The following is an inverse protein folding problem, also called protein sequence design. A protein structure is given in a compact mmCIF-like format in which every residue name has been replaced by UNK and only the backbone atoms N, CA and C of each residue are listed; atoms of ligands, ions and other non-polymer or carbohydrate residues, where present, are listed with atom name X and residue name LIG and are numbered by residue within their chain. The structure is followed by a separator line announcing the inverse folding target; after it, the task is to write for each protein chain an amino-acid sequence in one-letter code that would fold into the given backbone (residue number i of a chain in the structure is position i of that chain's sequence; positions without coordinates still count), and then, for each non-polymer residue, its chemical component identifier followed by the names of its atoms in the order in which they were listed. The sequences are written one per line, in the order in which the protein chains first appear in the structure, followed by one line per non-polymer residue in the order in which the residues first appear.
data_IF_366989184683
#
_entry.id   IF_366989184683
#
_cell.length_a   1.000
_cell.length_b   1.000
_cell.length_c   1.000
_cell.angle_alpha   90.00
_cell.angle_beta   90.00
_cell.angle_gamma   90.00
#
_symmetry.space_group_name_H-M   'P 1'
#
loop_
_entity.id
_entity.type
_entity.pdbx_description
1 polymer ?
#
# COMPACT_ATOMS: atom_id res chain seq x y z
N UNK A 1 24.16 -16.77 41.65
CA UNK A 1 23.67 -17.23 40.23
C UNK A 1 23.34 -15.65 39.32
N UNK A 2 24.06 -15.43 38.75
CA UNK A 2 24.22 -14.15 37.72
C UNK A 2 22.99 -14.60 36.69
N UNK A 3 21.95 -14.33 36.07
CA UNK A 3 21.12 -14.14 35.12
C UNK A 3 21.76 -13.66 34.25
N UNK A 4 21.79 -14.66 32.83
CA UNK A 4 22.34 -13.91 31.97
C UNK A 4 21.04 -13.34 31.44
N UNK A 5 21.59 -12.24 31.14
CA UNK A 5 20.54 -11.47 29.96
C UNK A 5 20.78 -11.90 28.93
N UNK A 6 19.93 -12.36 28.48
CA UNK A 6 19.92 -12.62 26.84
C UNK A 6 19.86 -11.68 26.01
N UNK A 7 20.78 -11.89 24.43
CA UNK A 7 20.82 -10.94 23.74
C UNK A 7 19.60 -10.25 23.40
N UNK A 8 19.00 -8.66 23.21
CA UNK A 8 17.96 -8.43 23.03
C UNK A 8 16.45 -8.84 22.03
N UNK A 9 16.28 -9.26 22.57
CA UNK A 9 14.57 -9.85 21.41
C UNK A 9 14.43 -8.69 20.54
N UNK A 10 14.94 -8.85 19.03
CA UNK A 10 14.67 -8.44 18.38
C UNK A 10 12.93 -7.52 18.11
N UNK A 11 12.60 -6.36 18.99
CA UNK A 11 11.34 -5.93 19.23
C UNK A 11 10.69 -5.11 18.03
N UNK A 12 9.79 -5.39 17.37
CA UNK A 12 9.10 -4.21 16.52
C UNK A 12 7.73 -4.05 16.92
N UNK A 13 7.18 -2.80 16.25
CA UNK A 13 5.73 -2.47 16.68
C UNK A 13 5.27 -2.38 14.97
N UNK A 14 4.08 -3.28 14.82
CA UNK A 14 3.59 -3.03 13.69
C UNK A 14 2.76 -2.10 13.78
N UNK A 15 1.84 -0.57 12.95
CA UNK A 15 1.16 0.21 13.44
C UNK A 15 -0.02 0.18 12.04
N UNK A 16 -1.33 -0.25 12.25
CA UNK A 16 -2.17 -0.96 11.32
C UNK A 16 -1.67 -2.25 10.75
N UNK A 17 -1.48 -3.17 11.55
CA UNK A 17 -0.92 -4.64 11.78
C UNK A 17 -2.34 -5.35 11.15
N UNK A 18 -3.52 -4.62 11.87
CA UNK A 18 -5.09 -5.67 11.48
C UNK A 18 -5.43 -5.66 9.84
N UNK A 19 -4.68 -4.64 9.00
CA UNK A 19 -4.76 -4.87 7.80
C UNK A 19 -4.45 -5.58 7.25
N UNK A 20 -4.73 -5.70 5.78
CA UNK A 20 -4.03 -6.32 4.36
C UNK A 20 -2.24 -6.79 4.77
N UNK A 21 -1.84 -5.72 4.48
CA UNK A 21 -0.36 -6.02 4.20
C UNK A 21 0.36 -5.73 6.04
N UNK A 22 -0.11 -5.48 6.70
CA UNK A 22 0.11 -5.47 8.07
C UNK A 22 0.34 -6.29 8.74
N UNK A 23 -0.68 -7.29 8.55
CA UNK A 23 -0.86 -8.92 8.39
C UNK A 23 -0.43 -9.75 8.26
N UNK A 24 0.00 -9.44 6.80
CA UNK A 24 1.20 -10.61 5.93
C UNK A 24 2.61 -10.48 6.85
N UNK A 25 2.94 -8.45 6.94
CA UNK A 25 4.14 -8.34 7.59
C UNK A 25 4.26 -9.18 9.03
N UNK A 26 3.64 -9.11 9.99
CA UNK A 26 3.21 -9.21 11.17
C UNK A 26 3.67 -11.01 11.36
N UNK A 27 3.30 -11.32 10.54
CA UNK A 27 3.00 -13.31 10.11
C UNK A 27 4.75 -13.53 10.18
N UNK A 28 5.05 -12.45 8.75
CA UNK A 28 6.77 -13.06 8.64
C UNK A 28 7.89 -12.50 9.43
N UNK A 29 7.18 -11.71 10.26
CA UNK A 29 8.15 -10.66 11.29
C UNK A 29 8.15 -11.66 12.28
N UNK A 30 6.68 -12.51 13.27
CA UNK A 30 6.84 -13.57 14.07
C UNK A 30 8.19 -14.81 13.30
N UNK A 31 7.67 -15.09 12.15
CA UNK A 31 8.79 -16.67 11.62
C UNK A 31 10.40 -15.79 11.60
N UNK A 32 10.70 -14.89 11.58
CA UNK A 32 12.13 -14.29 11.75
C UNK A 32 12.07 -14.53 13.35
N UNK A 33 11.32 -14.57 14.28
CA UNK A 33 11.29 -14.55 15.72
C UNK A 33 11.48 -13.41 16.69
N UNK A 34 11.05 -12.39 15.62
CA UNK A 34 10.71 -10.73 16.33
C UNK A 34 9.82 -11.00 17.30
N UNK A 35 9.75 -10.14 18.57
CA UNK A 35 8.60 -10.23 19.66
C UNK A 35 7.90 -8.35 18.93
N UNK A 36 6.88 -9.09 18.56
CA UNK A 36 5.38 -8.06 17.45
C UNK A 36 4.88 -7.55 18.76
N UNK A 37 4.53 -5.88 18.51
CA UNK A 37 3.93 -4.94 18.85
C UNK A 37 2.71 -4.53 17.79
N UNK A 38 2.01 -5.08 18.07
CA UNK A 38 0.67 -4.83 17.00
C UNK A 38 -0.49 -3.48 17.76
N UNK A 39 -0.02 -2.42 17.01
CA UNK A 39 -1.38 -1.26 17.35
C UNK A 39 -2.31 -0.86 15.80
N UNK A 40 -3.27 -0.93 16.48
CA UNK A 40 -4.18 -0.78 15.37
C UNK A 40 -5.73 -0.25 16.32
N UNK A 41 -6.61 0.23 15.34
CA UNK A 41 -7.98 0.53 15.41
C UNK A 41 -9.23 -0.94 16.01
N UNK A 42 -8.52 -2.02 15.17
CA UNK A 42 -9.58 -3.01 15.55
C UNK A 42 -8.76 -4.03 15.75
N UNK A 43 -9.26 -4.50 16.40
CA UNK A 43 -9.32 -6.15 17.16
C UNK A 43 -8.75 -7.15 16.23
N UNK A 44 -7.49 -7.43 15.62
CA UNK A 44 -7.97 -8.36 14.77
C UNK A 44 -6.38 -9.36 14.67
N UNK A 45 -5.72 -9.70 16.32
CA UNK A 45 -4.81 -10.79 16.25
C UNK A 45 -5.16 -11.53 17.82
N UNK A 46 -4.92 -12.79 17.44
CA UNK A 46 -4.67 -13.67 18.77
C UNK A 46 -4.02 -14.92 18.38
N UNK A 47 -2.53 -14.44 17.99
CA UNK A 47 -1.42 -15.38 17.85
C UNK A 47 -0.54 -15.40 19.05
N UNK A 48 -0.20 -16.06 19.54
CA UNK A 48 0.47 -16.69 20.45
C UNK A 48 2.40 -15.40 19.57
N UNK A 49 2.75 -14.80 20.86
CA UNK A 49 3.69 -14.11 20.72
C UNK A 49 3.55 -12.21 20.04
N UNK A 50 2.48 -11.88 19.74
CA UNK A 50 1.78 -10.72 19.68
C UNK A 50 1.49 -10.30 20.69
N UNK A 51 1.67 -8.60 21.02
CA UNK A 51 1.30 -7.93 21.71
C UNK A 51 0.17 -7.38 21.02
N UNK A 52 -0.92 -7.38 21.26
CA UNK A 52 -1.49 -6.14 21.01
C UNK A 52 -2.20 -5.12 21.67
N UNK A 53 -2.35 -3.83 21.15
CA UNK A 53 -2.65 -2.30 21.66
C UNK A 53 -3.77 -1.80 20.49
N UNK A 54 -5.42 -1.83 21.37
CA UNK A 54 -6.16 -1.38 20.72
C UNK A 54 -5.66 0.30 21.02
N UNK A 55 -6.16 1.20 20.10
CA UNK A 55 -5.89 2.88 20.17
C UNK A 55 -6.29 3.33 18.75
N UNK A 56 -6.43 4.43 18.56
CA UNK A 56 -6.45 5.40 18.25
C UNK A 56 -5.31 5.85 17.27
N UNK A 57 -4.39 6.05 16.09
CA UNK A 57 -3.20 6.59 15.61
C UNK A 57 -3.12 8.19 16.40
N UNK A 58 -4.46 8.83 16.74
CA UNK A 58 -3.88 10.01 17.47
C UNK A 58 -3.97 9.98 18.68
N UNK A 59 -4.02 9.27 19.25
CA UNK A 59 -3.78 8.73 20.89
C UNK A 59 -2.72 8.36 21.21
N UNK A 60 -1.75 9.68 21.37
CA UNK A 60 0.29 9.49 21.91
C UNK A 60 0.02 9.17 22.90
N UNK A 61 -0.62 8.56 23.70
CA UNK A 61 -0.30 7.55 25.58
C UNK A 61 -0.43 6.27 24.50
N UNK A 62 -1.62 6.02 23.87
CA UNK A 62 -1.94 4.53 23.05
C UNK A 62 -0.42 3.88 22.61
N UNK A 63 -0.48 5.18 21.91
CA UNK A 63 0.95 4.59 21.36
C UNK A 63 2.43 4.73 21.77
N UNK A 64 2.50 5.88 22.77
CA UNK A 64 3.50 5.11 23.22
C UNK A 64 4.00 3.74 24.39
N UNK A 65 2.82 3.50 24.66
CA UNK A 65 2.63 1.91 25.16
C UNK A 65 2.84 0.97 24.42
N UNK A 66 2.61 0.90 22.61
CA UNK A 66 2.60 0.15 22.18
C UNK A 66 4.40 0.23 21.76
N UNK A 67 4.96 1.37 21.87
CA UNK A 67 6.30 2.06 21.17
C UNK A 67 7.15 1.15 22.28
N UNK A 68 6.65 0.46 23.90
CA UNK A 68 8.03 0.18 24.85
C UNK A 68 9.01 -1.08 24.41
N UNK A 69 9.54 -0.21 24.71
CA UNK A 69 11.21 -1.18 24.23
C UNK A 69 11.11 -1.75 22.79
N UNK A 70 10.61 -1.32 21.94
CA UNK A 70 10.48 -1.01 20.25
C UNK A 70 11.87 -0.32 19.63
N UNK A 71 12.48 -0.93 18.73
CA UNK A 71 13.74 -0.20 17.98
C UNK A 71 12.99 0.10 16.97
N UNK A 72 12.45 -0.55 16.18
CA UNK A 72 11.89 -0.47 14.65
C UNK A 72 9.95 -0.66 14.99
N UNK A 73 9.46 0.69 13.84
CA UNK A 73 8.01 1.06 13.43
C UNK A 73 8.05 0.65 12.25
N UNK A 74 7.03 -0.13 12.24
CA UNK A 74 6.13 -0.19 10.73
C UNK A 74 5.04 0.17 10.30
N UNK A 75 4.97 1.77 9.70
CA UNK A 75 3.89 1.97 9.84
C UNK A 75 2.67 2.03 8.30
N UNK A 76 1.74 0.88 8.84
CA UNK A 76 1.22 0.61 7.49
C UNK A 76 -0.36 0.78 7.45
N UNK A 77 -1.09 1.85 8.83
CA UNK A 77 -1.90 2.34 8.62
C UNK A 77 -2.18 3.53 7.91
N UNK A 78 -3.17 3.07 7.10
CA UNK A 78 -3.64 4.09 6.11
C UNK A 78 -5.86 3.85 5.74
N UNK A 79 -6.54 4.90 5.39
CA UNK A 79 -7.25 4.12 5.49
C UNK A 79 -7.81 3.90 3.68
N UNK A 80 -8.58 2.87 3.18
CA UNK A 80 -8.65 2.42 1.89
C UNK A 80 -8.59 3.34 1.21
N UNK A 81 -7.98 3.69 0.01
CA UNK A 81 -7.81 4.03 -0.97
C UNK A 81 -9.33 4.67 -1.54
N UNK A 82 -10.37 3.85 -1.64
CA UNK A 82 -11.74 4.15 -2.12
C UNK A 82 -12.65 4.81 -0.81
N UNK A 83 -12.08 5.15 -0.17
CA UNK A 83 -13.03 5.77 1.29
C UNK A 83 -13.02 7.09 0.35
N UNK A 84 -14.15 7.68 0.84
CA UNK A 84 -14.57 9.14 0.59
C UNK A 84 -14.82 10.01 1.95
N UNK A 85 -14.50 9.76 2.59
CA UNK A 85 -14.14 10.55 3.85
C UNK A 85 -12.93 11.05 4.05
N UNK A 86 -12.89 12.07 3.72
CA UNK A 86 -11.42 13.07 3.57
C UNK A 86 -11.00 13.81 5.07
N UNK A 87 -12.25 13.49 6.14
CA UNK A 87 -11.83 14.05 7.12
C UNK A 87 -10.52 12.94 7.80
N UNK A 88 -11.25 11.44 7.62
CA UNK A 88 -10.38 10.41 8.10
C UNK A 88 -8.99 10.04 7.40
N UNK A 89 -8.82 10.41 6.21
CA UNK A 89 -7.66 10.54 5.45
C UNK A 89 -6.39 11.31 6.04
N UNK A 90 -7.07 12.96 6.49
CA UNK A 90 -6.23 13.73 7.00
C UNK A 90 -6.07 13.60 8.87
N UNK A 91 -6.84 13.01 9.38
CA UNK A 91 -6.81 12.27 10.68
C UNK A 91 -5.53 10.79 10.62
N UNK A 92 -6.07 10.56 9.32
CA UNK A 92 -4.78 9.00 10.02
C UNK A 92 -3.76 9.29 9.11
N UNK A 93 -3.34 9.68 8.09
CA UNK A 93 -2.05 9.83 7.10
C UNK A 93 -1.46 10.96 7.64
N UNK A 94 -1.98 12.03 7.95
CA UNK A 94 -1.54 13.26 8.24
C UNK A 94 -1.10 13.74 10.17
N UNK A 95 -2.45 13.81 10.58
CA UNK A 95 -2.59 13.82 11.98
C UNK A 95 -1.54 12.29 12.60
N UNK A 96 -2.22 11.63 12.57
CA UNK A 96 -1.90 10.12 13.08
C UNK A 96 0.08 9.84 13.29
N UNK A 97 -0.04 10.48 11.80
CA UNK A 97 1.46 10.60 11.77
C UNK A 97 2.35 11.04 12.10
N UNK A 98 1.97 12.70 12.45
CA UNK A 98 2.51 13.72 13.36
C UNK A 98 2.83 12.98 14.76
N UNK A 99 1.74 12.27 15.29
CA UNK A 99 1.30 11.48 16.53
C UNK A 99 1.95 10.41 16.32
N UNK A 100 2.39 9.49 15.30
CA UNK A 100 3.41 8.39 15.31
C UNK A 100 4.84 8.78 15.32
N UNK A 101 5.36 10.07 14.55
CA UNK A 101 6.73 10.34 14.68
C UNK A 101 7.11 11.05 16.00
N UNK A 102 6.10 11.82 16.43
CA UNK A 102 6.41 12.15 18.17
C UNK A 102 6.44 11.34 18.80
N UNK A 103 5.74 10.03 19.28
CA UNK A 103 5.86 9.15 19.88
C UNK A 103 7.02 8.08 19.46
N UNK A 104 7.48 8.45 18.34
CA UNK A 104 8.70 7.55 18.54
C UNK A 104 9.84 8.08 18.72
N UNK A 105 9.94 9.39 18.85
CA UNK A 105 11.12 10.58 19.46
C UNK A 105 11.24 10.74 20.46
N UNK A 106 9.77 10.68 21.37
CA UNK A 106 9.65 10.41 23.17
C UNK A 106 10.21 9.05 23.82
N UNK A 107 9.97 7.98 22.77
CA UNK A 107 10.33 6.83 23.48
C UNK A 107 11.77 6.74 23.39
N UNK A 108 12.47 7.31 23.41
CA UNK A 108 14.11 7.61 23.50
C UNK A 108 14.73 6.37 22.67
N UNK A 109 14.55 5.49 22.20
CA UNK A 109 15.14 4.67 21.75
C UNK A 109 15.80 5.18 20.74
N UNK A 110 17.02 4.59 19.75
CA UNK A 110 17.02 4.60 18.53
C UNK A 110 16.21 4.05 17.52
N UNK A 111 14.86 4.52 17.23
CA UNK A 111 13.64 4.24 16.22
C UNK A 111 13.85 4.26 14.79
N UNK A 112 14.04 3.37 14.02
CA UNK A 112 14.01 2.84 12.57
C UNK A 112 12.26 3.34 12.43
N UNK A 113 11.87 3.99 11.51
CA UNK A 113 10.66 4.16 10.98
C UNK A 113 10.76 3.51 9.53
N UNK A 114 9.72 2.61 9.36
CA UNK A 114 9.31 2.36 7.74
C UNK A 114 8.11 2.51 7.39
N UNK A 115 7.80 3.37 6.32
CA UNK A 115 6.68 3.92 6.80
C UNK A 115 6.14 3.09 5.04
N UNK A 116 4.88 2.44 5.21
CA UNK A 116 3.89 1.85 3.81
C UNK A 116 3.47 3.33 3.40
N UNK A 117 4.28 3.72 2.09
CA UNK A 117 3.94 5.05 1.41
C UNK A 117 2.97 4.23 0.08
N UNK A 118 2.73 5.03 -0.93
CA UNK A 118 2.65 4.47 -2.17
C UNK A 118 3.14 5.07 -3.83
N UNK A 119 2.95 4.26 -4.38
CA UNK A 119 3.48 4.47 -5.93
C UNK A 119 3.19 5.82 -6.23
N UNK A 120 1.51 5.83 -6.12
CA UNK A 120 0.63 7.08 -6.58
C UNK A 120 1.11 8.68 -6.18
N UNK A 121 1.72 8.32 -5.03
CA UNK A 121 3.00 10.19 -5.17
C UNK A 121 3.61 10.97 -6.05
N UNK A 122 3.73 9.76 -7.02
CA UNK A 122 4.24 10.62 -8.08
C UNK A 122 3.16 10.47 -9.45
N UNK A 123 1.83 9.77 -9.34
CA UNK A 123 1.09 9.63 -10.23
C UNK A 123 0.21 10.76 -10.43
N UNK A 124 0.25 11.17 -11.96
CA UNK A 124 -1.16 12.66 -12.35
C UNK A 124 -1.89 11.90 -13.14
N UNK A 125 -2.31 10.84 -13.45
CA UNK A 125 -3.19 10.25 -14.33
C UNK A 125 -2.68 10.41 -15.57
N UNK A 126 -1.02 10.68 -15.79
CA UNK A 126 -0.62 10.33 -17.37
C UNK A 126 0.66 9.29 -16.91
N UNK A 127 1.04 8.88 -18.32
CA UNK A 127 1.67 7.82 -18.39
C UNK A 127 3.41 8.18 -17.69
N UNK A 128 3.39 6.94 -17.15
CA UNK A 128 4.74 6.91 -16.18
C UNK A 128 5.31 5.19 -16.91
N UNK A 129 6.33 5.26 -17.26
CA UNK A 129 6.95 3.98 -17.95
C UNK A 129 8.29 4.23 -17.51
N UNK A 130 8.66 3.00 -16.29
CA UNK A 130 9.78 2.79 -15.70
C UNK A 130 10.25 4.17 -14.82
N UNK A 131 9.00 4.75 -14.17
CA UNK A 131 9.47 5.77 -13.47
C UNK A 131 10.62 5.53 -11.99
N UNK A 132 11.53 6.30 -12.10
CA UNK A 132 12.44 6.27 -10.88
C UNK A 132 11.76 6.84 -9.25
N UNK A 133 12.57 6.94 -8.35
CA UNK A 133 12.27 8.23 -6.90
C UNK A 133 12.80 9.28 -7.48
N UNK A 134 13.74 9.46 -8.50
CA UNK A 134 13.13 11.02 -9.00
C UNK A 134 12.32 11.52 -9.37
N UNK A 135 11.14 10.69 -9.89
CA UNK A 135 9.97 11.88 -10.29
C UNK A 135 9.94 12.76 -9.23
N UNK A 136 9.16 14.05 -9.45
CA UNK A 136 8.77 14.85 -8.56
C UNK A 136 7.57 13.95 -7.84
N UNK A 137 7.26 14.65 -6.72
CA UNK A 137 5.59 14.48 -6.35
C UNK A 137 4.50 14.81 -7.13
N UNK A 138 3.12 14.48 -7.16
CA UNK A 138 2.62 14.80 -8.03
C UNK A 138 1.80 16.25 -7.90
N UNK A 139 1.89 17.07 -8.51
CA UNK A 139 1.11 18.46 -8.24
C UNK A 139 -0.03 18.46 -8.31
N UNK A 140 -0.82 17.28 -8.99
CA UNK A 140 -1.99 17.52 -9.70
C UNK A 140 -2.48 16.19 -9.11
N UNK A 141 -2.00 15.52 -7.54
CA UNK A 141 -2.82 14.12 -7.43
C UNK A 141 -4.44 13.72 -7.67
N UNK A 142 -4.18 12.56 -8.64
CA UNK A 142 -5.37 11.90 -8.71
C UNK A 142 -6.71 11.81 -7.95
N UNK A 143 -6.39 12.00 -6.60
CA UNK A 143 -7.25 11.27 -6.16
C UNK A 143 -6.92 12.04 -4.25
N UNK A 144 -7.69 12.37 -3.34
CA UNK A 144 -7.26 12.79 -2.11
C UNK A 144 -6.77 11.71 -1.22
N UNK A 145 -6.70 10.60 -1.39
CA UNK A 145 -6.02 9.34 -0.78
C UNK A 145 -4.53 9.68 -1.25
N UNK A 146 -4.11 9.75 -2.74
CA UNK A 146 -2.97 10.48 -3.24
C UNK A 146 -2.27 11.66 -2.52
N UNK A 147 -2.98 12.87 -2.37
CA UNK A 147 -2.49 14.07 -1.76
C UNK A 147 -2.30 13.89 -0.24
N UNK A 148 -3.00 13.09 0.47
CA UNK A 148 -2.93 12.79 1.86
C UNK A 148 -1.67 11.85 2.27
N UNK A 149 -1.65 10.66 1.09
CA UNK A 149 -0.34 9.58 0.67
C UNK A 149 1.25 10.75 0.69
N UNK A 150 0.76 11.80 -0.37
CA UNK A 150 2.03 12.51 -0.49
C UNK A 150 2.39 13.50 0.90
N UNK A 151 1.91 13.85 1.54
CA UNK A 151 1.77 15.09 3.08
C UNK A 151 2.49 13.41 3.97
N UNK A 152 1.92 12.68 4.22
CA UNK A 152 2.72 11.21 4.80
C UNK A 152 3.54 11.02 4.93
N UNK A 153 4.05 11.12 3.33
CA UNK A 153 5.38 10.78 3.02
C UNK A 153 6.32 12.13 3.57
N UNK A 154 6.06 13.12 3.12
CA UNK A 154 7.15 14.32 3.00
C UNK A 154 7.10 14.41 4.95
N UNK A 155 6.45 14.33 5.86
CA UNK A 155 6.56 14.27 7.25
C UNK A 155 7.51 13.28 7.69
N UNK A 156 7.46 11.86 7.04
CA UNK A 156 7.89 10.82 7.85
C UNK A 156 9.36 11.01 6.93
N UNK A 157 9.93 11.03 5.88
CA UNK A 157 11.33 11.56 5.50
C UNK A 157 11.68 12.96 5.59
N UNK A 158 10.83 13.92 5.87
CA UNK A 158 11.68 15.07 7.02
C UNK A 158 11.85 14.66 8.32
N UNK A 159 11.31 14.29 8.53
CA UNK A 159 11.63 13.73 9.91
C UNK A 159 13.22 12.75 10.62
N UNK A 160 13.75 12.19 9.32
CA UNK A 160 14.95 11.11 9.67
C UNK A 160 15.93 12.33 9.90
N UNK A 161 16.55 12.11 11.32
CA UNK A 161 17.78 13.01 11.77
C UNK A 161 18.70 11.70 12.34
N UNK A 162 19.52 11.91 11.50
CA UNK A 162 20.71 11.10 11.95
C UNK A 162 21.52 11.56 13.24
N UNK A 163 21.40 12.26 13.62
CA UNK A 163 22.50 12.52 14.94
C UNK A 163 21.57 12.13 15.81
N UNK A 164 20.41 12.57 16.15
CA UNK A 164 19.19 11.59 16.97
C UNK A 164 19.07 10.41 16.99
N UNK A 165 19.51 9.92 15.91
CA UNK A 165 19.26 8.40 16.18
C UNK A 165 18.05 7.69 15.58
N UNK A 166 17.09 9.50 15.26
CA UNK A 166 15.39 8.80 14.47
C UNK A 166 15.57 8.28 12.77
N UNK A 167 15.59 7.27 12.52
CA UNK A 167 16.17 7.13 10.97
C UNK A 167 14.56 6.58 10.20
N UNK A 168 14.11 6.85 9.11
CA UNK A 168 13.43 6.74 8.37
C UNK A 168 13.60 6.56 7.20
N UNK A 169 12.06 5.61 6.76
CA UNK A 169 12.45 5.03 5.11
C UNK A 169 11.12 4.99 4.70
N UNK A 170 10.81 5.43 3.76
CA UNK A 170 8.99 4.70 2.54
C UNK A 170 9.27 4.43 1.49
N UNK A 171 8.74 3.14 1.43
CA UNK A 171 8.23 2.16 0.51
C UNK A 171 7.40 2.47 -0.34
N UNK A 172 7.04 2.50 -1.44
CA UNK A 172 6.19 3.19 -2.02
C UNK A 172 5.34 1.72 -3.21
N UNK A 173 5.20 0.61 -2.53
CA UNK A 173 4.61 -0.43 -3.82
C UNK A 173 3.29 0.42 -4.74
N UNK A 174 3.37 -0.76 -5.39
CA UNK A 174 2.03 -0.12 -6.71
C UNK A 174 1.09 -1.82 -6.41
N UNK A 175 -0.12 -1.25 -6.70
CA UNK A 175 -1.43 -2.46 -7.16
C UNK A 175 -1.04 -3.87 -5.93
N UNK A 176 -0.50 -3.32 -4.75
CA UNK A 176 -0.54 -4.38 -4.17
C UNK A 176 -2.08 -5.55 -4.27
N UNK A 177 -1.66 -6.72 -3.92
CA UNK A 177 -2.68 -7.86 -4.59
C UNK A 177 -1.86 -9.24 -3.55
N UNK A 178 -3.51 -9.91 -3.14
CA UNK A 178 -2.73 -11.70 -2.31
C UNK A 178 -3.88 -12.03 -1.45
N UNK A 179 -3.16 -13.06 -1.28
CA UNK A 179 -4.25 -13.45 0.02
C UNK A 179 -4.67 -12.88 0.84
N UNK A 180 -6.26 -12.54 1.42
CA UNK A 180 -6.73 -11.81 2.03
C UNK A 180 -7.01 -10.16 1.73
N UNK A 181 -6.66 -10.13 0.23
CA UNK A 181 -7.15 -9.22 0.06
C UNK A 181 -8.20 -7.87 -0.55
N UNK A 182 -8.75 -7.10 0.54
CA UNK A 182 -9.75 -6.87 1.23
C UNK A 182 -10.46 -5.76 -0.46
N UNK A 183 -9.82 -5.47 -1.56
CA UNK A 183 -10.64 -4.50 -2.20
C UNK A 183 -10.32 -5.00 -4.02
N UNK A 184 -9.36 -5.42 -4.49
CA UNK A 184 -9.00 -5.79 -5.78
C UNK A 184 -9.68 -6.79 -6.27
N UNK A 185 -9.63 -7.90 -5.53
CA UNK A 185 -10.38 -9.38 -6.26
C UNK A 185 -11.87 -9.10 -5.82
N UNK A 186 -12.19 -9.10 -4.41
CA UNK A 186 -13.46 -8.85 -4.35
C UNK A 186 -14.51 -7.70 -5.28
N UNK A 187 -13.92 -6.57 -5.63
CA UNK A 187 -14.29 -5.54 -6.47
C UNK A 187 -14.17 -6.21 -7.66
N UNK A 188 -13.20 -6.79 -8.36
CA UNK A 188 -13.11 -7.05 -9.59
C UNK A 188 -14.12 -8.03 -10.20
N UNK A 189 -14.22 -9.28 -8.96
CA UNK A 189 -15.48 -10.34 -8.64
C UNK A 189 -17.04 -9.50 -8.79
N UNK A 190 -17.05 -8.79 -8.00
CA UNK A 190 -18.88 -8.05 -7.69
C UNK A 190 -18.62 -6.97 -9.23
N UNK A 191 -17.96 -6.38 -10.00
CA UNK A 191 -17.73 -6.02 -11.18
C UNK A 191 -18.22 -6.84 -12.64
N UNK A 192 -17.71 -8.06 -12.30
CA UNK A 192 -17.74 -9.13 -13.05
C UNK A 192 -19.67 -9.93 -13.17
N UNK A 193 -19.80 -9.85 -11.68
CA UNK A 193 -20.93 -10.33 -11.78
C UNK A 193 -22.24 -9.44 -12.41
N UNK A 194 -22.00 -8.28 -12.08
CA UNK A 194 -22.38 -7.56 -12.71
C UNK A 194 -22.78 -7.48 -13.77
N UNK A 195 -21.79 -7.94 -14.67
CA UNK A 195 -21.35 -8.04 -16.10
C UNK A 195 -20.78 -6.59 -16.73
N UNK A 196 -19.88 -5.84 -16.09
CA UNK A 196 -19.41 -4.99 -16.56
C UNK A 196 -17.84 -5.13 -16.83
N UNK A 197 -17.29 -6.27 -16.39
CA UNK A 197 -15.83 -6.78 -16.88
C UNK A 197 -15.56 -7.65 -18.03
N UNK A 198 -16.46 -6.61 -19.15
CA UNK A 198 -16.05 -7.38 -20.61
C UNK A 198 -15.67 -6.50 -21.15
N UNK A 199 -15.46 -5.13 -21.07
CA UNK A 199 -14.55 -4.03 -21.47
C UNK A 199 -13.24 -4.09 -21.08
N UNK A 200 -12.36 -3.40 -22.22
CA UNK A 200 -10.67 -3.23 -22.34
C UNK A 200 -11.25 -2.04 -22.78
N UNK A 201 -10.65 -0.62 -21.50
CA UNK A 201 -10.31 0.54 -22.17
C UNK A 201 -9.00 0.61 -22.80
N UNK A 202 -9.31 1.26 -24.10
CA UNK A 202 -8.04 1.61 -25.29
C UNK A 202 -8.30 0.69 -25.71
N UNK A 203 -6.79 0.10 -26.59
CA UNK A 203 -6.25 -0.71 -26.80
C UNK A 203 -5.63 -1.82 -26.07
N UNK A 204 -5.95 -1.66 -24.69
CA UNK A 204 -5.36 -2.89 -23.84
C UNK A 204 -4.01 -2.75 -23.77
N UNK A 205 -2.63 -2.11 -24.23
CA UNK A 205 -1.37 -2.14 -23.65
C UNK A 205 -0.89 -1.82 -23.15
N UNK A 206 -1.76 -0.73 -21.97
CA UNK A 206 -1.16 -0.10 -20.83
C UNK A 206 -0.54 -0.93 -20.03
N UNK A 207 0.56 -0.91 -19.63
CA UNK A 207 1.73 -1.60 -18.88
C UNK A 207 1.64 -0.93 -17.07
N UNK A 208 1.08 -1.72 -16.35
CA UNK A 208 1.37 -1.25 -15.18
C UNK A 208 1.88 -2.53 -13.76
N UNK A 209 2.47 -2.07 -12.95
CA UNK A 209 2.96 -3.19 -11.39
C UNK A 209 1.90 -3.42 -10.73
N UNK A 210 1.44 -4.63 -10.97
CA UNK A 210 1.22 -5.55 -9.86
C UNK A 210 1.83 -6.09 -8.32
N UNK A 211 2.18 -5.90 -7.35
CA UNK A 211 2.62 -6.32 -6.56
C UNK A 211 2.63 -7.42 -5.47
N UNK A 212 3.02 -8.33 -5.80
CA UNK A 212 2.39 -9.78 -4.81
C UNK A 212 2.72 -9.07 -3.21
N UNK A 213 2.05 -9.75 -2.49
CA UNK A 213 2.17 -8.81 -0.58
C UNK A 213 3.21 -9.12 -0.10
N UNK A 214 3.46 -10.69 -0.75
CA UNK A 214 5.05 -11.11 0.56
C UNK A 214 5.97 -10.80 -0.45
N UNK A 215 6.17 -9.99 -1.72
CA UNK A 215 7.22 -9.13 -2.14
C UNK A 215 7.30 -7.79 -1.48
N UNK A 216 5.93 -7.11 -1.00
CA UNK A 216 6.03 -5.97 -0.64
C UNK A 216 6.43 -5.96 1.13
N UNK A 217 6.05 -7.13 1.81
CA UNK A 217 6.51 -7.25 3.25
C UNK A 217 8.16 -7.32 3.11
N UNK A 218 8.75 -8.42 1.96
CA UNK A 218 9.95 -8.68 1.53
C UNK A 218 10.69 -6.89 2.03
N UNK A 219 10.02 -6.36 1.40
CA UNK A 219 10.86 -5.30 0.98
C UNK A 219 10.76 -3.88 2.10
N UNK A 220 9.98 -4.29 3.12
CA UNK A 220 9.96 -3.68 4.17
C UNK A 220 10.73 -4.01 5.50
N UNK A 221 10.96 -5.58 5.12
CA UNK A 221 12.11 -5.87 6.37
C UNK A 221 13.47 -5.81 5.40
N UNK A 222 14.00 -6.15 4.37
CA UNK A 222 14.92 -5.47 3.83
C UNK A 222 15.00 -3.67 4.26
N UNK A 223 14.47 -2.95 3.87
CA UNK A 223 14.33 -1.56 4.33
C UNK A 223 15.29 -1.16 5.74
N UNK A 224 14.46 -2.09 6.62
CA UNK A 224 14.32 -2.10 8.11
C UNK A 224 15.87 -2.79 8.19
N UNK A 225 16.54 -3.69 7.86
CA UNK A 225 17.55 -4.56 7.78
C UNK A 225 18.75 -3.61 7.62
N UNK A 226 18.37 -2.19 6.41
CA UNK A 226 19.30 -2.04 5.93
C UNK A 226 19.54 -0.23 6.38
N UNK A 227 18.65 -0.26 7.13
CA UNK A 227 18.42 1.18 7.99
C UNK A 227 19.44 1.24 9.17
N UNK A 228 20.45 2.26 9.16
CA UNK A 228 21.43 2.95 9.24
C UNK A 228 22.12 4.22 9.38
N UNK A 229 22.60 4.87 9.89
CA UNK A 229 22.81 6.10 10.39
C UNK A 229 23.87 6.49 8.91
N UNK A 230 24.77 5.68 7.96
CA UNK A 230 25.69 5.63 7.43
C UNK A 230 25.01 5.07 6.10
N UNK A 231 24.03 4.31 6.37
CA UNK A 231 23.34 4.07 4.86
C UNK A 231 22.85 4.93 4.03
N UNK A 232 22.79 4.77 2.68
CA UNK A 232 21.78 5.61 1.55
C UNK A 232 20.34 5.26 1.40
N UNK A 233 19.80 4.76 2.41
CA UNK A 233 18.56 4.58 2.31
C UNK A 233 17.54 5.65 3.66
N UNK A 234 18.21 6.04 4.67
CA UNK A 234 17.70 7.17 5.60
C UNK A 234 16.82 8.20 4.41
N UNK A 235 16.30 8.73 5.21
CA UNK A 235 15.35 9.53 4.81
C UNK A 235 14.65 9.98 3.30
N UNK A 236 14.80 8.43 2.35
CA UNK A 236 14.35 8.07 1.14
C UNK A 236 13.60 7.27 1.16
N UNK A 237 13.11 7.57 -0.12
CA UNK A 237 11.62 6.55 -0.64
C UNK A 237 12.11 5.74 -1.78
N UNK A 238 11.70 4.04 -1.93
CA UNK A 238 11.44 3.18 -2.50
C UNK A 238 10.61 3.06 -3.09
N UNK A 239 10.58 2.34 -4.48
CA UNK A 239 9.47 1.97 -5.54
C UNK A 239 9.79 -0.07 -5.40
N UNK A 240 8.98 -0.59 -4.68
CA UNK A 240 8.95 -2.47 -4.39
C UNK A 240 7.48 -2.85 -5.13
N UNK A 241 8.64 -3.37 -6.39
CA UNK A 241 7.39 -3.93 -7.33
C UNK A 241 7.61 -5.50 -7.87
N UNK A 242 7.26 -5.94 -8.57
CA UNK A 242 7.36 -7.59 -8.72
C UNK A 242 8.52 -7.62 -9.75
N UNK A 243 9.03 -6.74 -10.47
CA UNK A 243 10.00 -6.45 -11.41
C UNK A 243 9.81 -6.94 -12.74
N UNK A 244 8.01 -7.33 -12.97
CA UNK A 244 7.24 -7.33 -13.86
C UNK A 244 6.19 -6.78 -13.95
N UNK A 245 6.60 -6.00 -14.83
CA UNK A 245 5.11 -5.24 -15.42
C UNK A 245 4.74 -6.15 -17.04
N UNK A 246 2.85 -5.76 -16.07
CA UNK A 246 2.58 -6.15 -16.99
C UNK A 246 1.00 -5.78 -17.46
N UNK A 247 0.32 -5.80 -18.30
CA UNK A 247 -0.70 -5.35 -19.08
C UNK A 247 -1.92 -5.32 -18.27
N UNK A 248 -2.46 -3.98 -17.89
CA UNK A 248 -3.27 -4.31 -16.66
C UNK A 248 -4.54 -5.40 -17.10
N UNK A 249 -5.13 -5.22 -18.39
CA UNK A 249 -6.34 -6.17 -18.61
C UNK A 249 -5.47 -7.55 -18.57
N UNK A 250 -4.25 -8.15 -18.97
CA UNK A 250 -3.90 -9.44 -19.28
C UNK A 250 -4.07 -9.95 -17.62
N UNK A 251 -3.65 -8.84 -16.55
CA UNK A 251 -3.63 -9.63 -15.00
C UNK A 251 -5.02 -9.41 -14.86
N UNK A 252 -5.55 -8.44 -14.96
CA UNK A 252 -7.39 -8.67 -14.66
C UNK A 252 -8.31 -9.72 -15.11
N UNK A 253 -7.97 -10.08 -16.62
CA UNK A 253 -8.23 -11.55 -16.89
C UNK A 253 -7.73 -12.50 -16.25
N UNK A 254 -6.09 -13.04 -16.23
CA UNK A 254 -5.89 -14.00 -15.22
C UNK A 254 -6.57 -14.34 -13.96
N UNK A 255 -6.30 -13.13 -13.50
CA UNK A 255 -7.53 -13.46 -12.11
C UNK A 255 -8.86 -13.69 -12.42
N UNK A 256 -9.39 -13.27 -12.70
CA UNK A 256 -11.18 -13.60 -13.41
C UNK A 256 -11.20 -15.02 -13.90
N UNK A 257 -10.20 -15.58 -15.25
CA UNK A 257 -10.22 -16.96 -15.53
C UNK A 257 -9.98 -17.60 -14.15
N UNK A 258 -9.05 -17.69 -13.43
CA UNK A 258 -8.52 -18.12 -12.08
C UNK A 258 -10.15 -18.47 -11.59
N UNK A 259 -10.93 -17.76 -11.51
CA UNK A 259 -12.18 -17.97 -10.47
C UNK A 259 -13.49 -18.03 -11.29
N UNK A 260 -13.00 -18.74 -12.35
CA UNK A 260 -14.23 -18.80 -13.52
C UNK A 260 -15.28 -18.37 -14.13
N UNK A 261 -14.56 -16.44 -14.42
CA UNK A 261 -15.24 -15.63 -14.68
C UNK A 261 -14.64 -15.73 -16.47
N UNK A 262 -15.42 -15.08 -17.53
CA UNK A 262 -15.29 -14.67 -18.79
C UNK A 262 -13.92 -13.64 -18.36
N UNK A 263 -13.20 -13.94 -19.28
CA UNK A 263 -11.99 -13.02 -19.17
C UNK A 263 -13.10 -11.57 -20.25
N UNK A 264 -12.39 -10.18 -20.16
CA UNK A 264 -12.88 -9.01 -20.50
C UNK A 264 -12.42 -9.22 -22.36
N UNK A 265 -13.23 -8.87 -23.34
CA UNK A 265 -13.24 -9.11 -24.86
C UNK A 265 -13.32 -7.75 -25.82
N UNK A 266 -14.10 -7.32 -25.41
CA UNK A 266 -14.67 -6.07 -25.81
C UNK A 266 -13.97 -4.96 -26.10
N UNK A 267 -12.96 -4.14 -26.76
CA UNK A 267 -12.10 -2.77 -26.68
C UNK A 267 -13.47 -1.58 -26.83
N UNK A 268 -13.43 -0.70 -26.03
CA UNK A 268 -13.61 0.19 -25.90
C UNK A 268 -12.88 1.80 -26.21
N UNK A 269 -13.05 2.73 -26.62
CA UNK A 269 -11.85 3.71 -27.69
C UNK A 269 -11.92 4.41 -26.17
N UNK A 270 -10.39 4.94 -25.49
CA UNK A 270 -10.07 5.51 -24.50
C UNK A 270 -10.82 7.00 -24.44
N UNK A 271 -10.76 7.62 -25.58
CA UNK A 271 -11.42 9.11 -26.00
C UNK A 271 -12.77 8.90 -25.35
N UNK A 272 -13.60 7.75 -25.80
CA UNK A 272 -15.18 7.72 -26.02
C UNK A 272 -15.72 7.62 -24.60
N UNK A 273 -14.63 6.55 -23.89
CA UNK A 273 -14.86 6.15 -22.36
C UNK A 273 -14.17 7.40 -21.67
N UNK A 274 -13.05 8.35 -21.67
CA UNK A 274 -13.06 9.11 -21.04
C UNK A 274 -14.34 10.41 -21.05
N UNK A 275 -14.14 10.64 -22.17
CA UNK A 275 -15.41 11.93 -22.62
C UNK A 275 -16.27 11.64 -21.48
N UNK A 276 -16.83 10.31 -21.63
CA UNK A 276 -18.31 10.08 -21.00
C UNK A 276 -17.90 10.03 -19.76
N UNK A 277 -17.20 9.78 -18.72
CA UNK A 277 -16.37 9.97 -17.35
C UNK A 277 -16.66 11.40 -17.38
N UNK A 278 -15.98 12.01 -18.01
CA UNK A 278 -15.72 13.61 -17.83
C UNK A 278 -17.47 14.21 -17.77
N UNK A 279 -18.37 14.08 -18.64
CA UNK A 279 -19.83 14.44 -18.83
C UNK A 279 -20.65 14.33 -17.62
N UNK A 280 -20.33 12.85 -17.35
CA UNK A 280 -20.82 12.45 -16.03
C UNK A 280 -20.34 13.19 -14.79
N UNK A 281 -19.01 13.37 -14.49
CA UNK A 281 -18.52 14.25 -13.43
C UNK A 281 -19.15 15.24 -13.84
N UNK A 282 -19.14 16.19 -14.81
CA UNK A 282 -19.78 17.13 -14.82
C UNK A 282 -21.28 17.53 -14.70
N UNK A 283 -21.65 16.63 -14.96
CA UNK A 283 -23.58 16.37 -14.49
C UNK A 283 -23.83 16.75 -13.26
N UNK A 284 -22.64 15.34 -12.58
CA UNK A 284 -22.75 14.93 -10.84
C UNK A 284 -22.13 16.34 -10.36
N UNK A 285 -21.82 17.32 -10.97
CA UNK A 285 -21.36 18.35 -10.48
C UNK A 285 -22.44 19.33 -10.53
N UNK A 286 -22.85 19.51 -11.07
CA UNK A 286 -23.72 20.34 -11.32
C UNK A 286 -25.17 19.93 -10.76
N UNK A 287 -25.56 18.74 -10.51
CA UNK A 287 -26.68 18.07 -9.95
C UNK A 287 -26.39 17.73 -8.53
N UNK A 288 -24.84 17.91 -7.97
CA UNK A 288 -24.90 17.84 -6.71
C UNK A 288 -25.74 18.56 -5.71
N UNK A 289 -26.01 19.84 -5.94
CA UNK A 289 -27.37 20.62 -4.71
C UNK A 289 -28.61 19.97 -4.70
N UNK A 290 -28.96 19.07 -5.71
CA UNK A 290 -30.37 18.41 -5.95
C UNK A 290 -30.48 17.08 -5.37
N UNK A 291 -29.06 16.04 -5.87
CA UNK A 291 -29.23 14.81 -5.91
C UNK A 291 -27.35 14.06 -5.19
N UNK A 292 -27.57 13.72 -4.30
CA UNK A 292 -26.19 12.64 -4.12
C UNK A 292 -26.60 11.40 -4.98
N UNK A 293 -26.09 11.39 -5.61
CA UNK A 293 -25.09 10.55 -6.38
C UNK A 293 -23.91 10.28 -6.61
N UNK A 294 -23.07 9.58 -6.41
CA UNK A 294 -21.47 9.30 -6.39
C UNK A 294 -21.17 8.33 -7.73
N UNK A 295 -20.61 8.85 -8.34
CA UNK A 295 -20.19 8.73 -9.77
C UNK A 295 -19.30 7.44 -9.66
N UNK A 296 -19.42 6.01 -10.00
CA UNK A 296 -18.26 5.06 -10.13
C UNK A 296 -17.77 5.30 -11.07
N UNK A 297 -17.91 5.87 -11.93
CA UNK A 297 -17.56 5.49 -13.33
C UNK A 297 -17.06 6.99 -13.44
N UNK A 298 -15.38 7.34 -13.18
CA UNK A 298 -14.81 8.98 -13.34
C UNK A 298 -13.50 8.80 -14.21
N UNK A 299 -13.57 10.18 -14.62
CA UNK A 299 -12.00 10.36 -15.57
C UNK A 299 -10.78 9.71 -14.95
N UNK A 300 -11.07 9.45 -13.78
CA UNK A 300 -9.74 9.31 -13.39
C UNK A 300 -9.50 7.52 -12.84
N UNK A 301 -10.48 7.54 -12.76
CA UNK A 301 -10.68 5.56 -12.74
C UNK A 301 -10.45 4.77 -14.49
N UNK A 302 -10.90 5.74 -15.97
CA UNK A 302 -10.43 5.41 -16.52
C UNK A 302 -9.39 5.92 -16.81
N UNK A 303 -8.26 6.60 -16.21
CA UNK A 303 -6.96 7.55 -16.69
C UNK A 303 -6.08 5.99 -16.11
N UNK A 304 -6.82 5.54 -14.55
CA UNK A 304 -5.69 4.43 -14.31
C UNK A 304 -5.98 2.81 -14.93
N UNK A 305 -6.95 2.65 -15.55
CA UNK A 305 -7.24 1.60 -16.50
C UNK A 305 -6.61 1.95 -17.82
N UNK A 306 -6.26 2.99 -18.17
CA UNK A 306 -5.93 3.13 -19.54
C UNK A 306 -4.60 3.79 -19.63
N UNK A 307 -3.82 4.19 -18.81
CA UNK A 307 -2.56 4.85 -18.92
C UNK A 307 -1.40 3.81 -18.57
N UNK A 308 -0.23 4.08 -19.19
CA UNK A 308 1.12 3.55 -18.46
C UNK A 308 1.51 3.55 -16.72
N UNK A 309 1.93 2.88 -15.83
CA UNK A 309 2.09 3.47 -14.75
C UNK A 309 2.47 1.97 -13.63
N UNK A 310 4.06 2.39 -14.44
CA UNK A 310 5.52 1.01 -13.69
C UNK A 310 6.25 1.73 -13.55
N UNK A 311 6.77 0.71 -12.29
CA UNK A 311 8.10 1.39 -11.78
C UNK A 311 9.23 0.76 -11.62
N UNK A 312 10.69 1.70 -11.75
CA UNK A 312 11.82 1.24 -11.54
C UNK A 312 11.83 0.44 -9.81
N UNK A 313 12.64 -0.67 -9.69
CA UNK A 313 12.72 -0.94 -8.42
C UNK A 313 14.52 -0.86 -8.20
N UNK A 314 15.44 -0.28 -9.36
CA UNK A 314 16.64 -0.91 -9.35
C UNK A 314 17.30 -0.55 -7.98
N UNK A 315 16.64 0.92 -8.11
CA UNK A 315 17.39 1.72 -6.50
C UNK A 315 17.64 1.24 -4.92
N UNK A 316 16.25 0.05 -5.41
CA UNK A 316 15.63 -1.05 -4.34
C UNK A 316 16.77 -2.38 -4.83
N UNK A 317 16.97 -2.76 -5.62
CA UNK A 317 17.99 -3.49 -6.19
C UNK A 317 19.29 -3.64 -5.24
N UNK A 318 19.87 -1.87 -5.67
CA UNK A 318 21.31 -1.48 -5.37
C UNK A 318 21.52 -1.41 -3.78
N UNK A 319 20.37 -0.45 -3.05
CA UNK A 319 20.83 -0.16 -1.89
C UNK A 319 20.87 -0.88 -1.10
N UNK A 320 19.30 -2.07 -1.54
CA UNK A 320 19.19 -2.96 -0.12
C UNK A 320 18.81 -4.29 -0.72
N UNK A 321 19.46 -4.62 -1.71
CA UNK A 321 19.74 -6.11 -1.95
C UNK A 321 17.73 -6.72 -2.63
N UNK A 322 17.41 -5.52 -3.02
CA UNK A 322 15.87 -6.33 -3.16
C UNK A 322 15.85 -7.01 -4.51
N UNK A 323 14.85 -8.59 -4.16
CA UNK A 323 14.67 -9.11 -5.82
C UNK A 323 13.31 -9.74 -5.12
N UNK A 324 12.43 -9.77 -6.15
CA UNK A 324 10.83 -10.15 -5.80
C UNK A 324 11.44 -11.66 -5.27
N UNK A 325 10.55 -12.27 -3.96
CA UNK A 325 10.38 -13.82 -3.72
C UNK A 325 9.28 -14.65 -4.25
N UNK A 326 8.22 -13.61 -5.09
CA UNK A 326 7.35 -14.63 -5.74
C UNK A 326 7.23 -13.87 -7.12
N UNK A 327 7.23 -14.80 -8.00
CA UNK A 327 7.03 -14.48 -9.00
C UNK A 327 5.79 -14.18 -9.34
N UNK A 328 4.70 -12.85 -10.76
CA UNK A 328 3.78 -12.60 -10.74
C UNK A 328 2.32 -13.46 -10.76
N UNK A 329 3.24 -14.89 -12.02
CA UNK A 329 2.28 -15.75 -12.14
C UNK A 329 2.13 -16.65 -10.69
N UNK A 330 2.71 -16.89 -10.21
CA UNK A 330 2.79 -17.91 -8.30
C UNK A 330 1.64 -16.50 -7.71
N UNK A 331 2.06 -15.48 -7.85
CA UNK A 331 1.65 -14.62 -6.82
C UNK A 331 -0.18 -14.51 -7.44
N UNK A 332 -0.75 -14.76 -8.54
CA UNK A 332 -1.82 -14.98 -9.31
C UNK A 332 -2.50 -15.98 -9.02
N UNK A 333 -1.43 -17.51 -9.36
CA UNK A 333 -2.14 -18.80 -8.31
C UNK A 333 -2.50 -18.82 -7.35
N UNK A 334 -2.22 -18.21 -5.92
CA UNK A 334 -2.15 -18.24 -4.42
C UNK A 334 -3.07 -17.47 -4.46
N UNK A 335 -3.26 -15.93 -4.80
CA UNK A 335 -4.44 -15.03 -4.54
C UNK A 335 -5.75 -16.26 -5.79
N UNK A 336 -5.83 -16.20 -6.58
CA UNK A 336 -6.65 -17.49 -6.76
C UNK A 336 -7.18 -18.43 -5.97
N UNK A 337 -6.66 -19.35 -5.47
CA UNK A 337 -6.36 -20.23 -4.66
C UNK A 337 -7.29 -19.56 -3.34
N UNK A 338 -6.94 -18.90 -3.14
CA UNK A 338 -7.56 -18.06 -1.36
C UNK A 338 -8.40 -17.86 -1.96
N UNK A 339 -9.31 -17.71 -2.33
CA UNK A 339 -10.62 -17.41 -2.87
C UNK A 339 -11.70 -18.51 -3.36
N UNK A 340 -12.15 -19.47 -2.85
CA UNK A 340 -12.89 -20.42 -3.21
C UNK A 340 -14.25 -19.99 -2.81
N UNK A 341 -14.57 -19.06 -1.78
CA UNK A 341 -16.02 -18.45 -2.16
C UNK A 341 -16.48 -17.56 -3.05
N UNK A 342 -15.51 -17.11 -4.13
CA UNK A 342 -15.76 -15.99 -4.68
C UNK A 342 -15.76 -16.81 -5.90
N UNK A 343 -15.53 -18.03 -5.92
CA UNK A 343 -15.18 -18.48 -7.06
C UNK A 343 -16.74 -18.57 -7.90
N UNK A 344 -16.96 -18.74 -9.46
CA UNK A 344 -18.58 -18.38 -9.77
C UNK A 344 -18.98 -20.13 -9.80
N UNK A 345 -19.77 -20.33 -9.12
CA UNK A 345 -20.54 -21.69 -9.37
C UNK A 345 -20.97 -21.98 -10.56
N UNK A 346 -20.67 -23.68 -11.17
CA UNK A 346 -20.53 -23.96 -12.68
C UNK A 346 -22.47 -23.96 -12.60
#
# INVERSE_FOLDING_TARGET
MATRVRPSSKRCAVIGGSGFLGRHLVEKLLDRGYAVSVFDIRQGYELPGVSFHLGDLCDKQALLSALKDVSLVFHCASPAPASDDRGLFEKVNIQGTRTVIEACIESGVQVKLVLTSSASVVFEGKDIKNGSETLPYAMKPIDYYTETKIQQEKLVLKACDKEKGFLTVAIRPHGIFGPRDPQLVPILVDTARRGKMKFIIGDGTNLVDFTFVENVVHGHILAAERLRPDSPICGKAYHITNDEPVRFWDFMSEVLVGLGYPAPRYHLPYILVYGLALLLWLLAMILRPLVSFKPTFTPMRVALAGTHHYYSCDRAKEDMGYKPVVTLKEGITRTVQSYPHLRKEA
#
